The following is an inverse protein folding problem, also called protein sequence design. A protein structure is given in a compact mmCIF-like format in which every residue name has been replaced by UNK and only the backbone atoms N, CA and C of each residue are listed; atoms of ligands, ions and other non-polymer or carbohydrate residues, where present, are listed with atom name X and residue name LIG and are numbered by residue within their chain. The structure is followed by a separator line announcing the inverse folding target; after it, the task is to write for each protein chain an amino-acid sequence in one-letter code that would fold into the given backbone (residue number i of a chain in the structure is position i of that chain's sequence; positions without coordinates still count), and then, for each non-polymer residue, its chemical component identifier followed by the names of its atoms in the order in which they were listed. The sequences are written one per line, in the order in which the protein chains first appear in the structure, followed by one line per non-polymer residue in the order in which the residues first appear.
data_IF_616389958017
#
_entry.id   IF_616389958017
#
_cell.length_a   1.000
_cell.length_b   1.000
_cell.length_c   1.000
_cell.angle_alpha   90.00
_cell.angle_beta   90.00
_cell.angle_gamma   90.00
#
_symmetry.space_group_name_H-M   'P 1'
#
loop_
_entity.id
_entity.type
_entity.pdbx_description
1 polymer ?
#
# COMPACT_ATOMS: atom_id res chain seq x y z
N UNK A 1 21.07 3.16 -4.56
CA UNK A 1 20.74 4.08 -2.95
C UNK A 1 19.85 3.20 -2.60
N UNK A 2 19.26 2.95 -1.26
CA UNK A 2 17.88 3.10 -0.40
C UNK A 2 17.34 4.32 -0.50
N UNK A 3 16.25 4.76 -0.91
CA UNK A 3 15.29 5.78 -0.65
C UNK A 3 15.05 5.85 0.83
N UNK A 4 14.55 7.13 1.30
CA UNK A 4 14.20 7.43 2.37
C UNK A 4 12.41 7.65 2.77
N UNK A 5 12.12 6.73 3.69
CA UNK A 5 10.83 6.66 4.08
C UNK A 5 10.29 8.04 4.90
N UNK A 6 9.59 8.78 4.61
CA UNK A 6 9.12 9.76 5.12
C UNK A 6 7.37 9.90 5.21
N UNK A 7 6.39 10.63 6.15
CA UNK A 7 5.20 10.64 6.33
C UNK A 7 4.77 11.14 4.99
N UNK A 8 3.60 10.96 4.01
CA UNK A 8 3.19 11.26 2.87
C UNK A 8 2.82 12.84 3.59
N UNK A 9 2.99 13.76 2.65
CA UNK A 9 2.41 14.85 2.34
C UNK A 9 1.42 15.41 1.69
N UNK A 10 0.21 16.25 1.79
CA UNK A 10 -0.31 17.13 0.38
C UNK A 10 0.60 17.67 -0.79
N UNK A 11 1.82 17.86 0.15
CA UNK A 11 2.37 18.54 -1.43
C UNK A 11 3.14 17.06 -2.16
N UNK A 12 3.12 16.18 -1.47
CA UNK A 12 3.69 14.42 -2.80
C UNK A 12 1.90 14.71 -3.41
N UNK A 13 1.47 14.58 -3.68
CA UNK A 13 -0.09 13.86 -4.37
C UNK A 13 0.26 14.11 -5.83
N UNK A 14 0.77 14.90 -6.30
CA UNK A 14 0.79 15.43 -7.63
C UNK A 14 1.55 14.01 -8.22
N UNK A 15 2.94 13.47 -7.17
CA UNK A 15 3.77 12.59 -7.73
C UNK A 15 3.35 11.32 -7.29
N UNK A 16 2.46 10.80 -6.30
CA UNK A 16 1.49 9.92 -6.10
C UNK A 16 0.45 9.55 -6.89
N UNK A 17 -0.17 10.67 -7.43
CA UNK A 17 -1.15 10.48 -8.34
C UNK A 17 -0.49 10.34 -9.93
N UNK A 18 0.77 10.89 -10.17
CA UNK A 18 1.38 10.21 -11.34
C UNK A 18 1.48 8.54 -11.45
N UNK A 19 2.12 8.05 -10.24
CA UNK A 19 2.71 6.64 -10.08
C UNK A 19 1.37 6.09 -10.10
N UNK A 20 0.22 6.26 -9.45
CA UNK A 20 -1.13 6.08 -8.92
C UNK A 20 -1.49 5.49 -11.33
N UNK A 21 -1.40 6.52 -11.98
CA UNK A 21 -1.76 6.57 -13.12
C UNK A 21 -0.57 5.36 -14.21
N UNK A 22 0.29 5.47 -13.67
CA UNK A 22 1.29 4.66 -14.36
C UNK A 22 1.17 3.35 -13.63
N UNK A 23 0.36 2.84 -12.89
CA UNK A 23 0.78 1.84 -11.77
C UNK A 23 -0.48 0.93 -12.15
N UNK A 24 -2.05 1.54 -11.96
CA UNK A 24 -3.12 0.93 -11.54
C UNK A 24 -3.66 1.26 -12.40
N UNK A 25 -3.84 2.55 -13.39
CA UNK A 25 -4.56 2.52 -14.54
C UNK A 25 -5.65 1.55 -15.20
N UNK A 26 -6.83 1.78 -15.30
CA UNK A 26 -7.42 2.28 -14.88
C UNK A 26 -8.37 2.69 -13.40
N UNK A 27 -7.76 1.89 -12.56
CA UNK A 27 -8.40 1.58 -11.03
C UNK A 27 -7.67 2.80 -10.26
N UNK A 28 -7.37 3.71 -10.16
CA UNK A 28 -6.44 5.11 -9.94
C UNK A 28 -7.68 5.48 -8.64
N UNK A 29 -6.90 5.46 -7.42
CA UNK A 29 -7.01 6.60 -6.23
C UNK A 29 -7.12 7.66 -6.96
N UNK A 30 -8.17 9.05 -6.59
CA UNK A 30 -8.52 10.65 -6.63
C UNK A 30 -7.33 10.95 -5.74
N UNK A 31 -7.13 12.37 -5.96
CA UNK A 31 -6.88 13.04 -4.95
C UNK A 31 -7.44 13.26 -3.41
N UNK A 32 -8.68 13.48 -3.82
CA UNK A 32 -9.89 13.60 -2.81
C UNK A 32 -9.63 12.51 -1.79
N UNK A 33 -9.83 11.47 -2.46
CA UNK A 33 -9.71 9.93 -1.53
C UNK A 33 -8.17 10.44 -0.53
N UNK A 34 -7.06 10.69 -1.49
CA UNK A 34 -5.70 10.94 -0.39
C UNK A 34 -6.05 12.12 0.64
N UNK A 35 -6.42 12.84 0.32
CA UNK A 35 -6.54 14.27 0.53
C UNK A 35 -7.62 13.78 2.48
N UNK A 36 -8.86 13.09 1.89
CA UNK A 36 -9.46 12.10 3.00
C UNK A 36 -8.32 11.46 4.42
N UNK A 37 -7.81 10.55 3.62
CA UNK A 37 -6.96 9.84 4.00
C UNK A 37 -6.00 10.66 5.06
N UNK A 38 -5.18 11.27 4.61
CA UNK A 38 -4.36 12.23 4.94
C UNK A 38 -4.83 13.12 6.03
N UNK A 39 -6.63 13.30 6.18
CA UNK A 39 -6.92 14.31 7.31
C UNK A 39 -7.54 13.39 8.39
N UNK A 40 -6.98 12.24 8.65
CA UNK A 40 -7.09 10.92 9.87
C UNK A 40 -5.68 10.79 10.32
N UNK A 41 -4.85 11.46 11.15
CA UNK A 41 -3.78 11.08 11.38
C UNK A 41 -3.76 9.54 12.22
N UNK A 42 -5.03 10.22 13.46
CA UNK A 42 -5.04 9.05 14.64
C UNK A 42 -4.96 7.26 14.07
N UNK A 43 -6.18 7.75 12.96
CA UNK A 43 -5.65 6.03 12.58
C UNK A 43 -5.25 5.39 11.12
N UNK A 44 -4.52 6.95 10.09
CA UNK A 44 -3.80 5.97 8.83
C UNK A 44 -2.48 6.45 8.96
N UNK A 45 -1.51 6.08 8.54
CA UNK A 45 -0.50 5.69 8.23
C UNK A 45 0.49 6.05 7.04
N UNK A 46 0.48 6.96 6.20
CA UNK A 46 0.54 7.40 4.88
C UNK A 46 2.02 7.52 4.76
N UNK A 47 2.84 6.73 3.63
CA UNK A 47 4.38 6.83 3.73
C UNK A 47 5.15 7.27 1.94
N UNK A 48 5.96 7.89 1.82
CA UNK A 48 6.38 7.56 0.63
C UNK A 48 8.12 7.40 1.02
N UNK A 49 8.70 7.30 -0.36
CA UNK A 49 9.66 6.63 -0.36
C UNK A 49 10.40 7.50 -1.56
N UNK A 50 11.40 8.48 -0.82
CA UNK A 50 12.14 9.36 -1.81
C UNK A 50 13.50 8.92 -1.76
N UNK A 51 13.90 9.49 -3.09
CA UNK A 51 14.91 9.00 -3.42
C UNK A 51 15.86 10.56 -4.30
N UNK A 52 16.70 10.82 -3.23
CA UNK A 52 17.34 12.19 -4.30
C UNK A 52 15.95 13.05 -4.71
N UNK A 53 15.08 13.84 -3.82
CA UNK A 53 14.12 14.49 -3.86
C UNK A 53 13.13 14.06 -4.79
N UNK A 54 12.96 12.43 -5.27
CA UNK A 54 11.99 12.13 -6.07
C UNK A 54 11.30 11.07 -5.70
N UNK A 55 9.61 10.96 -5.01
CA UNK A 55 9.02 10.22 -4.81
C UNK A 55 9.08 8.67 -6.08
N UNK A 56 9.05 7.48 -5.02
CA UNK A 56 9.58 6.41 -6.15
C UNK A 56 8.93 5.25 -5.56
N UNK A 57 8.15 5.54 -4.49
CA UNK A 57 7.47 4.84 -4.27
C UNK A 57 6.13 5.73 -2.93
N UNK A 58 5.41 4.72 -2.12
CA UNK A 58 4.34 5.09 -1.25
C UNK A 58 3.37 3.80 -0.94
N UNK A 59 3.20 3.97 0.01
CA UNK A 59 2.20 3.20 1.38
C UNK A 59 1.28 3.92 1.96
N UNK A 60 0.09 2.94 2.07
CA UNK A 60 -0.53 3.33 3.28
C UNK A 60 -1.23 2.31 4.20
N UNK A 61 -1.80 2.73 5.41
CA UNK A 61 -1.87 2.00 6.87
C UNK A 61 -3.03 2.52 6.97
N UNK A 62 -4.44 1.71 6.96
CA UNK A 62 -5.52 2.24 8.29
C UNK A 62 -5.51 1.05 9.05
N UNK A 63 -5.04 1.84 10.38
CA UNK A 63 -5.02 1.03 12.18
C UNK A 63 -5.98 1.41 12.82
N UNK A 64 -6.73 0.30 13.33
CA UNK A 64 -7.75 0.39 14.65
C UNK A 64 -7.55 -0.29 15.63
N UNK A 65 -8.17 -0.20 16.70
CA UNK A 65 -6.85 -1.43 17.64
C UNK A 65 -7.01 -2.99 17.57
N UNK A 66 -8.55 -3.01 16.87
CA UNK A 66 -8.61 -4.63 16.95
C UNK A 66 -8.50 -5.00 15.19
N UNK A 67 -7.98 -4.24 14.31
CA UNK A 67 -7.08 -4.81 12.79
C UNK A 67 -6.76 -3.47 11.76
N UNK A 68 -5.59 -3.62 11.59
CA UNK A 68 -4.93 -2.82 10.26
C UNK A 68 -5.28 -3.15 9.02
N UNK A 69 -5.49 -2.20 8.14
CA UNK A 69 -5.86 -2.76 6.73
C UNK A 69 -4.47 -1.95 5.75
N UNK A 70 -3.88 -2.64 4.77
CA UNK A 70 -2.72 -1.85 4.15
C UNK A 70 -4.02 -1.45 3.08
N UNK A 71 -4.25 -0.21 3.27
CA UNK A 71 -4.60 0.69 1.68
C UNK A 71 -4.30 0.54 0.41
N UNK A 72 -2.79 0.86 0.64
CA UNK A 72 -2.18 0.92 -0.60
C UNK A 72 -0.86 0.79 -0.70
N UNK A 73 0.42 0.28 -1.68
CA UNK A 73 1.36 0.07 -1.83
C UNK A 73 1.96 0.39 -3.23
N UNK A 74 2.64 1.08 -3.81
CA UNK A 74 2.85 1.02 -5.15
C UNK A 74 4.32 1.70 -5.18
N UNK A 75 4.80 1.35 -6.19
CA UNK A 75 6.54 1.25 -6.59
C UNK A 75 6.36 1.71 -7.88
N UNK A 76 7.67 2.71 -8.37
CA UNK A 76 7.77 3.44 -9.79
C UNK A 76 8.11 2.10 -10.22
N UNK A 77 7.87 1.89 -11.77
CA UNK A 77 7.87 0.96 -12.43
C UNK A 77 9.51 0.59 -12.92
N UNK A 78 10.24 1.96 -12.61
CA UNK A 78 11.33 2.05 -13.51
C UNK A 78 12.01 1.56 -12.00
N UNK A 79 11.51 1.27 -10.76
CA UNK A 79 12.40 1.16 -9.30
C UNK A 79 12.07 -0.11 -9.17
N UNK A 80 11.02 -0.92 -9.85
CA UNK A 80 10.65 -2.13 -9.19
C UNK A 80 11.89 -3.39 -9.54
N UNK A 81 11.93 -4.00 -8.46
CA UNK A 81 12.62 -5.27 -8.15
C UNK A 81 14.26 -5.26 -7.37
N UNK A 82 14.22 -3.55 -6.73
CA UNK A 82 15.10 -2.78 -5.91
C UNK A 82 14.99 -3.19 -4.27
N UNK A 83 13.41 -3.78 -3.62
CA UNK A 83 13.39 -4.00 -2.99
C UNK A 83 12.68 -3.17 -1.74
N UNK A 84 11.90 -1.79 -2.47
CA UNK A 84 11.58 -0.50 -2.11
C UNK A 84 10.09 -1.26 -1.41
N UNK A 85 9.34 -1.65 -2.46
CA UNK A 85 7.95 -2.31 -2.16
C UNK A 85 8.23 -3.35 -0.45
N UNK A 86 9.12 -4.05 -0.55
CA UNK A 86 9.22 -4.40 0.69
C UNK A 86 9.52 -3.81 1.83
N UNK A 87 10.48 -2.40 1.44
CA UNK A 87 10.50 -1.64 2.64
C UNK A 87 9.86 -1.02 3.37
N UNK A 88 8.35 -0.59 2.15
CA UNK A 88 7.41 -0.07 2.44
C UNK A 88 6.36 -0.37 3.53
N UNK A 89 6.21 -2.13 3.02
CA UNK A 89 5.79 -2.84 3.85
C UNK A 89 6.00 -3.22 5.18
N UNK A 90 7.51 -3.42 5.30
CA UNK A 90 7.89 -3.62 6.48
C UNK A 90 7.78 -2.59 7.47
N UNK A 91 7.75 -1.03 6.81
CA UNK A 91 7.63 -0.23 7.73
C UNK A 91 6.17 -0.17 8.24
N UNK A 92 5.30 -0.42 7.36
CA UNK A 92 3.26 -0.66 7.74
C UNK A 92 3.20 -1.66 8.63
N UNK A 93 4.15 -2.48 8.16
CA UNK A 93 4.23 -3.64 9.55
C UNK A 93 4.57 -3.61 10.92
N UNK A 94 5.09 -2.93 11.02
CA UNK A 94 5.94 -2.05 11.92
C UNK A 94 5.15 -1.11 12.89
N UNK A 95 4.78 -0.51 12.39
CA UNK A 95 3.39 0.48 12.61
C UNK A 95 2.13 -0.55 13.18
N UNK A 96 1.53 -1.59 12.16
CA UNK A 96 0.22 -2.06 12.72
C UNK A 96 0.66 -3.15 13.59
N UNK A 97 1.96 -3.64 14.09
CA UNK A 97 2.02 -4.65 15.10
C UNK A 97 2.21 -3.89 16.59
N UNK A 98 2.37 -2.75 16.49
CA UNK A 98 2.00 -1.78 17.60
C UNK A 98 0.57 -1.36 17.98
N UNK A 99 0.03 -1.23 17.21
CA UNK A 99 -2.20 -1.47 17.20
C UNK A 99 -2.46 -2.34 16.96
N UNK A 100 -2.35 -3.54 16.84
CA UNK A 100 -3.55 -4.01 15.99
C UNK A 100 -3.10 -5.64 15.96
N UNK A 101 -3.30 -6.70 16.41
CA UNK A 101 -3.24 -8.44 16.50
C UNK A 101 -3.24 -8.71 14.51
N UNK A 102 -4.12 -8.14 13.49
CA UNK A 102 -4.56 -8.91 12.62
C UNK A 102 -4.46 -7.64 11.36
N UNK A 103 -3.54 -8.55 10.72
CA UNK A 103 -3.43 -7.02 9.26
C UNK A 103 -4.30 -7.59 8.15
N UNK A 104 -4.59 -6.79 7.16
CA UNK A 104 -5.87 -7.48 6.06
C UNK A 104 -5.65 -7.17 5.11
N UNK A 105 -5.69 -7.17 3.80
CA UNK A 105 -4.88 -6.40 2.27
C UNK A 105 -6.33 -6.97 1.19
N UNK A 106 -6.44 -6.28 0.59
CA UNK A 106 -6.66 -6.79 -0.92
C UNK A 106 -5.72 -6.85 -1.83
N UNK A 107 -5.22 -7.43 -2.77
CA UNK A 107 -4.31 -7.42 -3.59
C UNK A 107 -5.03 -7.60 -5.32
N UNK A 108 -4.64 -7.21 -6.55
CA UNK A 108 -5.35 -7.95 -7.50
C UNK A 108 -4.86 -9.25 -7.67
N UNK A 109 -5.99 -9.90 -8.54
CA UNK A 109 -5.69 -11.61 -8.52
C UNK A 109 -4.62 -11.72 -9.33
N UNK A 110 -4.54 -10.75 -10.68
CA UNK A 110 -3.39 -11.01 -11.91
C UNK A 110 -2.31 -10.01 -11.18
N UNK A 111 -2.12 -10.00 -10.01
CA UNK A 111 -0.96 -9.33 -9.62
C UNK A 111 0.33 -10.27 -8.25
N UNK A 112 0.67 -11.08 -9.30
CA UNK A 112 1.32 -12.30 -8.52
C UNK A 112 2.69 -12.27 -7.89
N UNK A 113 3.62 -11.07 -8.39
CA UNK A 113 4.37 -10.34 -7.88
C UNK A 113 3.95 -9.43 -6.35
N UNK A 114 3.19 -9.01 -5.66
CA UNK A 114 2.88 -8.56 -5.03
C UNK A 114 2.46 -10.01 -4.08
N UNK A 115 1.61 -10.51 -4.32
CA UNK A 115 0.92 -11.57 -3.99
C UNK A 115 1.91 -12.34 -2.98
N UNK A 116 3.61 -12.33 -3.82
CA UNK A 116 4.24 -13.25 -3.43
C UNK A 116 5.61 -12.13 -2.68
N UNK A 117 5.42 -10.86 -2.48
CA UNK A 117 5.72 -9.87 -1.30
C UNK A 117 5.10 -10.39 -0.21
N UNK A 118 3.69 -9.98 -0.08
CA UNK A 118 2.83 -10.72 0.83
C UNK A 118 3.05 -11.80 1.67
N UNK A 119 2.86 -12.62 0.52
CA UNK A 119 3.36 -14.42 1.49
C UNK A 119 4.82 -14.64 2.01
N UNK A 120 5.79 -13.56 1.72
CA UNK A 120 7.21 -13.80 2.07
C UNK A 120 7.02 -13.04 3.87
N UNK A 121 6.00 -12.10 3.71
CA UNK A 121 5.80 -11.54 5.23
C UNK A 121 4.66 -12.15 6.01
N UNK A 122 4.28 -13.17 6.06
CA UNK A 122 2.90 -14.20 6.36
C UNK A 122 1.73 -14.08 5.95
N UNK A 123 1.43 -13.08 5.39
CA UNK A 123 0.30 -13.39 4.54
C UNK A 123 -0.19 -14.46 4.13
N UNK A 124 -1.63 -14.76 4.17
CA UNK A 124 -2.13 -15.94 3.34
C UNK A 124 -3.49 -15.53 3.04
N UNK A 125 -3.87 -15.90 2.04
CA UNK A 125 -4.85 -16.12 1.17
C UNK A 125 -6.18 -16.84 2.17
N UNK A 126 -7.46 -15.72 2.75
CA UNK A 126 -8.59 -15.68 2.75
C UNK A 126 -9.77 -15.86 2.52
N UNK A 127 -9.79 -15.33 0.94
CA UNK A 127 -10.69 -15.22 0.61
C UNK A 127 -10.62 -14.52 -1.12
N UNK A 128 -11.82 -13.74 -1.92
CA UNK A 128 -11.26 -13.30 -2.82
C UNK A 128 -12.71 -12.46 -2.67
N UNK A 129 -12.71 -11.33 -3.80
CA UNK A 129 -14.06 -10.04 -3.90
C UNK A 129 -13.87 -10.16 -5.03
N UNK A 130 -14.75 -10.95 -6.23
CA UNK A 130 -15.30 -10.63 -7.50
C UNK A 130 -15.00 -9.13 -8.04
N UNK A 131 -14.82 -8.86 -8.73
CA UNK A 131 -14.94 -7.60 -9.36
C UNK A 131 -14.67 -6.60 -8.36
N UNK A 132 -13.52 -6.62 -7.50
CA UNK A 132 -13.41 -5.36 -6.76
C UNK A 132 -12.82 -4.33 -7.37
N UNK A 133 -12.09 -4.53 -8.24
CA UNK A 133 -11.17 -2.99 -8.73
C UNK A 133 -11.61 -2.43 -9.52
N UNK A 134 -12.16 -1.55 -9.92
CA UNK A 134 -13.33 -0.57 -10.95
C UNK A 134 -12.69 0.30 -11.44
N UNK A 135 -12.63 0.73 -12.90
CA UNK A 135 -13.72 0.22 -13.35
C UNK A 135 -13.58 -1.00 -14.11
N UNK A 136 -12.31 -1.33 -14.02
CA UNK A 136 -11.57 -2.85 -14.97
C UNK A 136 -12.53 -3.83 -14.29
N UNK A 137 -12.82 -4.13 -13.35
CA UNK A 137 -13.68 -4.88 -13.40
C UNK A 137 -13.14 -6.80 -12.46
N UNK A 138 -11.58 -6.49 -12.05
CA UNK A 138 -10.31 -7.26 -12.17
C UNK A 138 -10.84 -7.68 -10.32
N UNK A 139 -11.04 -8.99 -10.42
CA UNK A 139 -10.79 -9.89 -8.71
C UNK A 139 -9.88 -9.34 -7.73
N UNK A 140 -10.25 -9.40 -6.66
CA UNK A 140 -9.06 -9.27 -5.33
C UNK A 140 -8.69 -10.59 -4.91
N UNK A 141 -7.95 -11.09 -4.53
CA UNK A 141 -7.46 -11.58 -3.54
C UNK A 141 -7.35 -11.13 -2.32
N UNK A 142 -7.82 -11.51 -1.37
CA UNK A 142 -8.21 -11.20 0.11
C UNK A 142 -7.19 -11.97 1.15
N UNK A 143 -6.21 -11.32 1.93
CA UNK A 143 -5.16 -11.41 2.73
C UNK A 143 -5.27 -11.36 4.09
N UNK A 144 -4.36 -12.17 4.89
CA UNK A 144 -4.45 -11.53 6.25
C UNK A 144 -3.06 -12.71 6.80
N UNK A 145 -2.69 -11.66 7.80
CA UNK A 145 -1.57 -11.76 8.82
C UNK A 145 -1.98 -11.33 9.88
N UNK A 146 -1.58 -12.17 10.40
CA UNK A 146 -1.91 -12.23 11.65
C UNK A 146 -0.39 -12.17 12.90
N UNK A 147 -0.47 -10.97 13.85
CA UNK A 147 1.23 -10.55 14.71
C UNK A 147 1.40 -12.21 15.27
N UNK A 148 2.54 -12.06 15.22
CA UNK A 148 3.23 -13.22 15.66
C UNK A 148 3.67 -12.60 17.42
#
# INVERSE_FOLDING_TARGET
MTPRLRPMRLADLDAVLALEEELFAPDTWTRAMYRDELSRPDTRHYLVAEDDGTVVGYAGLIAYDDEAHVATIGVAQARQGEGIGALLLDALLEEADRRSPVVLLEVRADNEVAQGLYRRRGFTEVGRRPRYYQPSGTDAVVMKREKL
#
